data_IF_247288379462
#
_entry.id   IF_247288379462
#
_cell.length_a   1.000
_cell.length_b   1.000
_cell.length_c   1.000
_cell.angle_alpha   90.00
_cell.angle_beta   90.00
_cell.angle_gamma   90.00
#
_symmetry.space_group_name_H-M   'P 1'
#
loop_
_entity.id
_entity.type
_entity.pdbx_description
1 polymer ?
#
# COMPACT_ATOMS: atom_id res chain seq x y z
N UNK A 1 -2.70 11.07 9.19
CA UNK A 1 -2.59 12.51 8.17
C UNK A 1 -1.29 11.74 7.68
N UNK A 2 -1.88 11.30 6.31
CA UNK A 2 -0.63 11.43 5.50
C UNK A 2 -0.94 12.76 4.05
N UNK A 3 0.48 13.22 4.68
CA UNK A 3 1.24 14.53 3.90
C UNK A 3 1.27 14.72 2.14
N UNK A 4 1.46 13.34 1.57
CA UNK A 4 1.10 12.97 0.44
C UNK A 4 -0.24 13.28 -0.11
N UNK A 5 -1.05 13.43 0.64
CA UNK A 5 -2.48 13.10 0.34
C UNK A 5 -3.43 14.27 0.40
N UNK A 6 -3.14 15.31 -0.05
CA UNK A 6 -3.70 16.91 0.30
C UNK A 6 -5.18 16.73 0.44
N UNK A 7 -5.85 16.90 1.37
CA UNK A 7 -7.81 16.88 1.55
C UNK A 7 -7.82 18.12 1.88
N UNK A 8 -9.04 18.38 0.98
CA UNK A 8 -9.77 19.49 1.21
C UNK A 8 -11.07 19.18 1.22
N UNK A 9 -11.76 20.21 2.27
CA UNK A 9 -13.73 20.03 2.48
C UNK A 9 -13.87 21.18 1.32
N UNK A 10 -14.72 20.92 0.68
CA UNK A 10 -15.20 21.74 -0.65
C UNK A 10 -16.59 22.11 -0.13
N UNK A 11 -17.46 23.18 -0.03
CA UNK A 11 -18.50 23.59 -0.12
C UNK A 11 -19.07 24.24 -1.99
N UNK A 12 -20.26 24.09 -2.15
CA UNK A 12 -21.14 24.26 -3.45
C UNK A 12 -22.67 25.36 -3.17
N UNK A 13 -21.97 26.53 -3.74
CA UNK A 13 -23.01 27.25 -3.67
C UNK A 13 -23.85 27.92 -4.99
N UNK A 14 -24.74 27.04 -5.32
CA UNK A 14 -25.29 27.39 -6.51
C UNK A 14 -24.49 27.42 -7.66
N UNK A 15 -23.51 26.30 -7.77
CA UNK A 15 -22.69 26.26 -8.22
C UNK A 15 -22.90 25.40 -9.67
N UNK A 16 -22.64 26.07 -11.34
CA UNK A 16 -23.11 26.01 -11.85
C UNK A 16 -22.04 24.38 -12.30
N UNK A 17 -22.81 23.07 -13.10
CA UNK A 17 -22.96 22.31 -12.90
C UNK A 17 -23.51 21.23 -14.51
N UNK A 18 -22.47 20.37 -14.74
CA UNK A 18 -22.76 19.78 -16.39
C UNK A 18 -23.24 18.16 -16.01
N UNK A 19 -23.97 17.36 -16.13
CA UNK A 19 -25.01 16.29 -16.30
C UNK A 19 -23.55 15.38 -16.69
N UNK A 20 -23.21 14.39 -16.63
CA UNK A 20 -21.96 13.41 -17.40
C UNK A 20 -22.69 12.23 -17.01
N UNK A 21 -23.60 11.79 -16.86
CA UNK A 21 -24.28 10.56 -16.50
C UNK A 21 -25.65 10.54 -16.03
N UNK A 22 -26.65 9.81 -16.19
CA UNK A 22 -27.90 9.85 -15.53
C UNK A 22 -28.00 8.44 -14.57
N UNK A 23 -26.73 7.66 -14.85
CA UNK A 23 -25.96 6.37 -13.66
C UNK A 23 -25.67 6.50 -12.76
N UNK A 24 -25.43 7.52 -12.35
CA UNK A 24 -24.04 8.62 -11.45
C UNK A 24 -23.78 7.47 -10.37
N UNK A 25 -24.49 6.31 -9.45
CA UNK A 25 -24.41 5.55 -8.12
C UNK A 25 -23.07 4.26 -9.04
N UNK A 26 -23.35 4.01 -10.09
CA UNK A 26 -22.60 3.21 -10.72
C UNK A 26 -21.45 3.86 -11.39
N UNK A 27 -21.43 4.93 -11.70
CA UNK A 27 -20.05 5.47 -11.83
C UNK A 27 -19.29 5.61 -11.23
N UNK A 28 -19.91 6.10 -9.57
CA UNK A 28 -19.17 6.39 -8.88
C UNK A 28 -18.52 5.07 -7.96
N UNK A 29 -19.73 3.73 -7.73
CA UNK A 29 -18.96 2.50 -7.92
C UNK A 29 -17.67 2.59 -8.85
N UNK A 30 -17.55 2.43 -9.78
CA UNK A 30 -16.62 2.12 -10.68
C UNK A 30 -15.51 3.08 -10.20
N UNK A 31 -15.47 4.24 -10.08
CA UNK A 31 -14.39 5.21 -9.37
C UNK A 31 -13.79 4.60 -8.44
N UNK A 32 -14.74 4.08 -7.39
CA UNK A 32 -13.99 3.67 -5.83
C UNK A 32 -13.24 2.80 -6.12
N UNK A 33 -13.91 1.46 -7.29
CA UNK A 33 -13.32 -0.02 -7.20
C UNK A 33 -12.00 0.69 -8.24
N UNK A 34 -11.72 1.54 -8.51
CA UNK A 34 -10.37 1.91 -9.47
C UNK A 34 -9.26 2.17 -8.10
N UNK A 35 -9.59 2.98 -7.88
CA UNK A 35 -9.17 3.72 -6.21
C UNK A 35 -8.85 2.80 -5.86
N UNK A 36 -10.00 1.73 -5.27
CA UNK A 36 -9.02 0.95 -3.95
C UNK A 36 -7.96 0.09 -5.27
N UNK A 37 -8.29 -0.72 -5.96
CA UNK A 37 -6.88 -1.25 -6.98
C UNK A 37 -5.46 -0.38 -6.78
N UNK A 38 -5.71 0.58 -6.81
CA UNK A 38 -4.46 1.72 -7.04
C UNK A 38 -4.11 1.86 -5.79
N UNK A 39 -4.97 1.76 -4.64
CA UNK A 39 -4.03 2.05 -3.34
C UNK A 39 -3.98 0.28 -2.83
N UNK A 40 -4.50 -0.26 -3.31
CA UNK A 40 -3.72 -1.95 -2.80
C UNK A 40 -2.45 -2.38 -3.71
N UNK A 41 -1.84 -1.54 -4.74
CA UNK A 41 -0.96 -1.70 -5.37
C UNK A 41 0.71 -0.74 -4.99
N UNK A 42 -0.40 0.40 -4.66
CA UNK A 42 0.57 1.33 -3.69
C UNK A 42 0.77 0.60 -2.30
N UNK A 43 0.04 0.17 -1.51
CA UNK A 43 0.16 -0.68 -0.40
C UNK A 43 1.19 -1.54 -0.56
N UNK A 44 1.31 -2.43 -1.73
CA UNK A 44 1.86 -3.58 -2.44
C UNK A 44 3.78 -3.11 -2.05
N UNK A 45 3.89 -1.73 -3.04
CA UNK A 45 4.99 -1.12 -3.54
C UNK A 45 5.85 -0.82 -1.91
N UNK A 46 5.10 0.02 -1.00
CA UNK A 46 5.31 0.51 0.19
C UNK A 46 5.66 -0.88 1.01
N UNK A 47 5.31 -1.99 1.05
CA UNK A 47 5.24 -3.23 1.80
C UNK A 47 6.90 -3.85 1.25
N UNK A 48 7.06 -3.80 -0.16
CA UNK A 48 7.80 -4.27 -0.84
C UNK A 48 9.31 -3.45 -0.67
N UNK A 49 9.38 -1.94 -0.88
CA UNK A 49 10.16 -1.69 -0.32
C UNK A 49 11.19 -1.73 1.23
N UNK A 50 9.53 -1.60 2.31
CA UNK A 50 10.08 -1.87 3.46
C UNK A 50 11.08 -3.45 3.75
N UNK A 51 10.40 -3.98 3.30
CA UNK A 51 10.89 -5.75 3.42
C UNK A 51 12.48 -5.85 2.80
N UNK A 52 12.69 -4.90 1.80
CA UNK A 52 13.63 -5.13 0.92
C UNK A 52 14.65 -4.14 1.97
N UNK A 53 14.12 -2.55 2.50
CA UNK A 53 15.41 -1.81 3.24
C UNK A 53 15.80 -2.48 4.89
N UNK A 54 14.48 -3.09 5.32
CA UNK A 54 14.46 -3.85 6.44
C UNK A 54 15.61 -4.93 6.28
N UNK A 55 15.66 -6.36 4.94
CA UNK A 55 16.66 -6.98 5.23
C UNK A 55 17.80 -6.46 4.93
N UNK A 56 17.82 -5.14 4.08
CA UNK A 56 19.46 -4.80 3.79
C UNK A 56 20.06 -4.19 5.39
N UNK A 57 19.00 -3.62 5.86
CA UNK A 57 19.75 -3.57 7.61
C UNK A 57 20.14 -3.82 8.46
N UNK A 58 19.22 -5.10 8.78
CA UNK A 58 19.43 -6.68 9.50
C UNK A 58 21.09 -6.97 8.61
N UNK A 59 21.54 -6.95 7.55
CA UNK A 59 22.56 -7.64 6.86
C UNK A 59 23.90 -6.55 7.49
N UNK A 60 23.62 -5.59 7.79
CA UNK A 60 24.60 -4.25 7.67
C UNK A 60 24.83 -4.28 9.32
N UNK A 61 23.59 -4.29 10.40
CA UNK A 61 23.46 -4.16 11.71
C UNK A 61 24.23 -4.93 12.83
N UNK A 62 25.02 -4.64 13.39
CA UNK A 62 26.15 -6.32 14.36
C UNK A 62 25.81 -5.79 15.51
N UNK A 63 25.14 -7.15 16.18
CA UNK A 63 24.91 -7.42 17.58
C UNK A 63 25.65 -8.65 18.14
N UNK A 64 25.88 -8.34 19.40
CA UNK A 64 26.45 -9.79 19.66
C UNK A 64 27.78 -10.30 19.41
N UNK A 65 28.55 -9.63 18.32
CA UNK A 65 29.65 -9.84 17.40
C UNK A 65 29.17 -10.63 16.32
N UNK A 66 28.01 -10.51 15.52
CA UNK A 66 27.52 -11.21 14.08
C UNK A 66 26.61 -9.76 14.06
N UNK A 67 26.03 -9.86 12.51
CA UNK A 67 25.33 -9.37 11.80
C UNK A 67 23.76 -9.70 12.35
N UNK A 68 22.90 -8.82 12.87
CA UNK A 68 21.23 -9.50 13.66
C UNK A 68 20.95 -10.10 12.73
N UNK A 69 20.86 -9.85 11.52
CA UNK A 69 19.99 -10.98 10.02
C UNK A 69 20.58 -12.09 10.41
N UNK A 70 21.55 -12.64 11.01
CA UNK A 70 21.99 -13.63 11.26
C UNK A 70 20.98 -15.00 12.30
N UNK A 71 20.63 -13.99 13.55
CA UNK A 71 19.87 -14.69 14.52
C UNK A 71 18.25 -15.23 13.62
N UNK A 72 18.23 -16.26 14.22
CA UNK A 72 16.33 -17.19 13.46
C UNK A 72 15.56 -16.61 13.84
N UNK A 73 15.19 -16.30 14.77
CA UNK A 73 13.91 -15.19 15.12
C UNK A 73 14.04 -14.08 14.26
N UNK A 74 14.81 -13.45 14.14
CA UNK A 74 14.82 -12.24 12.51
C UNK A 74 14.06 -13.22 11.71
N UNK A 75 15.39 -13.83 11.15
CA UNK A 75 15.08 -15.14 9.82
C UNK A 75 13.63 -15.82 9.67
N UNK A 76 13.32 -16.07 10.78
CA UNK A 76 11.96 -16.64 10.41
C UNK A 76 10.85 -15.52 10.19
N UNK A 77 10.44 -14.21 11.23
CA UNK A 77 9.65 -13.41 10.92
C UNK A 77 10.08 -12.77 9.52
N UNK A 78 11.42 -12.53 9.31
CA UNK A 78 11.50 -11.89 7.69
C UNK A 78 10.78 -12.66 6.49
N UNK A 79 10.86 -14.00 6.38
CA UNK A 79 10.45 -14.93 5.84
C UNK A 79 8.76 -15.08 6.17
N UNK A 80 8.44 -14.65 7.53
CA UNK A 80 7.29 -14.99 7.44
C UNK A 80 6.21 -13.39 6.73
N UNK A 81 7.14 -12.55 6.81
CA UNK A 81 6.53 -11.13 6.00
C UNK A 81 6.89 -11.29 4.65
N UNK A 82 7.86 -11.94 4.66
CA UNK A 82 8.01 -12.05 2.65
C UNK A 82 6.48 -12.95 2.65
N UNK A 83 6.37 -13.95 2.70
CA UNK A 83 4.95 -14.59 2.68
C UNK A 83 4.06 -13.86 2.72
N UNK A 84 3.76 -12.69 3.43
CA UNK A 84 2.59 -11.92 3.50
C UNK A 84 2.93 -10.76 1.92
N UNK A 85 4.12 -10.30 1.70
CA UNK A 85 3.93 -9.45 0.72
C UNK A 85 3.56 -9.95 -0.72
N UNK A 86 4.02 -11.45 -0.59
CA UNK A 86 3.92 -12.23 -2.19
C UNK A 86 2.62 -12.05 -2.02
N UNK A 87 1.71 -12.88 -1.03
CA UNK A 87 0.25 -13.13 -0.92
C UNK A 87 -0.52 -11.65 -1.29
N UNK A 88 0.24 -10.68 -0.92
CA UNK A 88 -0.40 -9.27 -0.72
C UNK A 88 -0.40 -8.79 -2.57
N UNK A 89 1.01 -9.71 -3.18
CA UNK A 89 1.13 -9.47 -4.63
C UNK A 89 -0.56 -9.77 -5.41
N UNK A 90 -1.06 -11.20 -5.30
CA UNK A 90 -2.16 -11.83 -5.76
C UNK A 90 -3.78 -11.00 -5.41
N UNK A 91 -3.53 -10.29 -4.49
CA UNK A 91 -4.69 -9.26 -3.73
C UNK A 91 -4.82 -7.75 -4.66
N UNK A 92 -3.43 -7.44 -4.51
CA UNK A 92 -3.53 -6.24 -5.65
C UNK A 92 -3.71 -6.82 -6.86
N UNK A 93 -2.90 -7.39 -7.24
CA UNK A 93 -3.73 -7.77 -9.12
C UNK A 93 -5.19 -8.28 -9.48
N UNK A 94 -5.57 -9.01 -8.09
CA UNK A 94 -7.38 -9.33 -8.49
C UNK A 94 -8.20 -7.86 -8.00
N UNK A 95 -7.48 -7.15 -7.38
CA UNK A 95 -8.22 -5.34 -7.19
C UNK A 95 -8.40 -5.14 -8.57
N UNK A 96 -7.31 -4.72 -10.04
CA UNK A 96 -7.24 -4.21 -10.46
C UNK A 96 -8.19 -5.12 -11.76
#
# INVERSE_FOLDING_TARGET
LDLTRPLAAVTFEAAAARELTRGADAAVRRGLRAGAALLASEQLGIAEWCLTETVRYTKERHQFNRPVGSFQALKHRLAELWLEVVNTRAAARNAA
#
